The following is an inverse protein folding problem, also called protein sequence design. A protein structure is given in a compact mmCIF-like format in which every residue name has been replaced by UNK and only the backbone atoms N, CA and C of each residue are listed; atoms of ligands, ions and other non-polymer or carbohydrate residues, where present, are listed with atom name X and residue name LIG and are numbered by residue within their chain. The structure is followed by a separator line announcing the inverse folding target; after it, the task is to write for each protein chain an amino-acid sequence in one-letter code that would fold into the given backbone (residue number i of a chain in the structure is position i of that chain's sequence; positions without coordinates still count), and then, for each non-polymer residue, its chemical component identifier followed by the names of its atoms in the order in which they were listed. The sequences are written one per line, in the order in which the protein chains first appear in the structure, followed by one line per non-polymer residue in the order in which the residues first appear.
data_IF_234025584901
#
_entry.id   IF_234025584901
#
_cell.length_a   1.000
_cell.length_b   1.000
_cell.length_c   1.000
_cell.angle_alpha   90.00
_cell.angle_beta   90.00
_cell.angle_gamma   90.00
#
_symmetry.space_group_name_H-M   'P 1'
#
loop_
_entity.id
_entity.type
_entity.pdbx_description
1 polymer ?
#
# COMPACT_ATOMS: atom_id res chain seq x y z
N UNK A 1 -23.56 -1.14 -25.27
CA UNK A 1 -22.97 -1.11 -24.17
C UNK A 1 -21.45 -1.61 -24.46
N UNK A 2 -20.70 -1.06 -25.66
CA UNK A 2 -19.43 -2.14 -25.46
C UNK A 2 -19.16 -3.19 -24.46
N UNK A 3 -18.77 -4.04 -24.52
CA UNK A 3 -18.05 -4.82 -23.60
C UNK A 3 -16.35 -4.45 -23.05
N UNK A 4 -16.53 -4.69 -21.75
CA UNK A 4 -15.13 -4.45 -21.05
C UNK A 4 -14.40 -5.51 -21.71
N UNK A 5 -13.23 -4.65 -22.24
CA UNK A 5 -12.15 -5.18 -22.36
C UNK A 5 -11.64 -6.69 -21.39
N UNK A 6 -11.98 -7.63 -21.16
CA UNK A 6 -11.52 -8.73 -20.23
C UNK A 6 -9.71 -8.92 -20.48
N UNK A 7 -9.04 -8.12 -19.69
CA UNK A 7 -8.06 -8.59 -19.09
C UNK A 7 -7.22 -9.46 -18.65
N UNK A 8 -6.75 -10.36 -19.42
CA UNK A 8 -6.13 -11.72 -18.50
C UNK A 8 -5.63 -11.37 -17.00
N UNK A 9 -5.73 -11.48 -16.30
CA UNK A 9 -5.43 -11.33 -15.26
C UNK A 9 -3.93 -12.11 -15.08
N UNK A 10 -3.31 -11.68 -14.11
CA UNK A 10 -1.40 -12.19 -13.83
C UNK A 10 -1.09 -12.41 -12.44
N UNK A 11 -0.11 -12.84 -11.80
CA UNK A 11 0.13 -13.30 -10.56
C UNK A 11 0.62 -12.15 -9.89
N UNK A 12 0.47 -11.18 -8.91
CA UNK A 12 1.14 -10.35 -8.38
C UNK A 12 2.63 -10.56 -8.34
N UNK A 13 3.54 -9.69 -8.17
CA UNK A 13 5.07 -10.09 -8.31
C UNK A 13 6.08 -10.41 -6.47
N UNK A 14 5.33 -9.73 -5.64
CA UNK A 14 5.01 -10.48 -3.90
C UNK A 14 4.28 -11.37 -3.96
N UNK A 15 4.58 -12.45 -3.26
CA UNK A 15 3.92 -13.46 -2.58
C UNK A 15 3.45 -13.71 -1.18
N UNK A 16 1.91 -13.73 -0.89
CA UNK A 16 1.66 -13.88 0.45
C UNK A 16 1.32 -15.20 1.16
N UNK A 17 1.41 -15.30 2.53
CA UNK A 17 1.07 -16.53 3.14
C UNK A 17 -0.44 -16.33 3.24
N UNK A 18 -0.75 -17.00 2.80
CA UNK A 18 -2.01 -17.59 3.11
C UNK A 18 -2.37 -18.38 4.45
N UNK A 19 -3.52 -18.23 5.39
CA UNK A 19 -3.14 -18.37 6.42
C UNK A 19 -5.28 -18.84 7.03
N UNK A 20 -5.28 -19.71 7.56
CA UNK A 20 -6.93 -19.71 8.24
C UNK A 20 -6.82 -19.95 9.70
N UNK A 21 -7.75 -19.24 10.67
CA UNK A 21 -7.91 -19.38 11.70
C UNK A 21 -9.14 -20.15 12.39
N UNK A 22 -9.11 -20.70 13.44
CA UNK A 22 -10.85 -21.27 13.72
C UNK A 22 -11.64 -20.56 14.77
N UNK A 23 -10.12 -19.46 15.75
CA UNK A 23 -10.77 -18.54 16.54
C UNK A 23 -10.59 -17.42 16.10
N UNK A 24 -11.04 -16.15 16.70
CA UNK A 24 -10.87 -14.90 16.61
C UNK A 24 -9.25 -14.53 16.84
N UNK A 25 -8.47 -13.17 16.15
CA UNK A 25 -7.14 -13.31 16.39
C UNK A 25 -6.77 -11.80 16.01
N UNK A 26 -6.15 -10.59 16.88
CA UNK A 26 -5.48 -9.76 15.94
C UNK A 26 -4.08 -10.10 16.00
N UNK A 27 -3.72 -9.04 15.71
CA UNK A 27 -1.95 -8.95 15.74
C UNK A 27 -1.60 -7.46 14.84
N UNK A 28 -0.53 -6.85 15.18
CA UNK A 28 -0.38 -5.44 14.73
C UNK A 28 1.05 -4.67 15.18
N UNK A 29 1.25 -3.54 14.68
CA UNK A 29 2.69 -2.99 14.50
C UNK A 29 2.52 -2.46 15.95
N UNK A 30 3.64 -2.51 16.56
CA UNK A 30 4.07 -1.38 17.85
C UNK A 30 3.68 0.10 17.27
N UNK A 31 3.43 0.72 18.13
CA UNK A 31 3.00 2.22 18.16
C UNK A 31 2.72 3.08 16.69
N UNK A 32 1.90 1.64 16.40
CA UNK A 32 0.42 2.18 14.74
C UNK A 32 -0.50 3.04 15.71
N UNK A 33 -1.11 4.10 15.30
CA UNK A 33 -2.46 4.35 15.45
C UNK A 33 -3.56 3.49 16.08
N UNK A 34 -4.48 3.19 16.82
CA UNK A 34 -5.47 2.21 17.35
C UNK A 34 -6.24 1.97 16.36
N UNK A 35 -6.98 2.96 15.76
CA UNK A 35 -7.60 3.42 14.91
C UNK A 35 -7.63 2.22 13.43
N UNK A 36 -6.16 1.77 13.52
CA UNK A 36 -5.99 1.14 12.45
C UNK A 36 -5.79 -0.52 12.80
N UNK A 37 -5.87 -0.75 13.88
CA UNK A 37 -5.88 -1.69 14.51
C UNK A 37 -6.77 -2.95 13.83
N UNK A 38 -6.52 -4.73 13.14
CA UNK A 38 -6.98 -4.88 12.20
C UNK A 38 -7.58 -5.93 13.24
N UNK A 39 -8.59 -6.50 13.11
CA UNK A 39 -9.13 -7.86 13.41
C UNK A 39 -9.92 -8.85 12.72
N UNK A 40 -9.65 -10.46 12.91
CA UNK A 40 -10.02 -11.40 12.05
C UNK A 40 -11.75 -11.23 12.01
N UNK A 41 -12.19 -11.41 10.82
CA UNK A 41 -13.76 -11.57 10.60
C UNK A 41 -14.39 -12.58 10.93
N UNK A 42 -13.91 -13.45 10.89
CA UNK A 42 -14.29 -15.68 10.77
C UNK A 42 -14.36 -15.90 9.01
N UNK A 43 -13.37 -15.02 8.56
CA UNK A 43 -13.64 -15.48 6.93
C UNK A 43 -12.53 -16.93 7.34
N UNK A 44 -12.66 -18.15 6.26
CA UNK A 44 -11.79 -19.17 6.23
C UNK A 44 -10.34 -19.08 5.96
N UNK A 45 -9.95 -18.12 5.08
CA UNK A 45 -8.83 -17.88 5.21
C UNK A 45 -8.55 -16.23 4.72
N UNK A 46 -7.26 -15.74 5.08
CA UNK A 46 -6.66 -14.59 5.50
C UNK A 46 -5.26 -14.46 4.66
N UNK A 47 -4.86 -13.25 3.93
CA UNK A 47 -3.66 -12.87 3.33
C UNK A 47 -2.66 -12.09 4.00
N UNK A 48 -1.51 -12.52 4.02
CA UNK A 48 -0.48 -11.39 4.60
C UNK A 48 0.64 -11.08 3.95
N UNK A 49 1.56 -10.60 3.36
CA UNK A 49 2.51 -10.51 3.79
C UNK A 49 3.98 -10.20 4.78
N UNK A 50 3.41 -10.21 5.79
CA UNK A 50 4.14 -9.84 7.28
C UNK A 50 4.13 -11.22 7.81
N UNK A 51 4.56 -11.94 6.93
CA UNK A 51 5.04 -13.71 7.82
C UNK A 51 5.52 -13.50 8.76
N UNK A 52 6.33 -13.21 8.95
CA UNK A 52 7.64 -12.96 10.14
C UNK A 52 6.44 -12.37 11.86
N UNK A 53 5.77 -11.53 11.32
CA UNK A 53 4.53 -11.17 12.49
C UNK A 53 3.56 -11.74 12.78
N UNK A 54 2.95 -12.28 11.78
CA UNK A 54 2.26 -13.50 12.14
C UNK A 54 2.48 -14.46 12.77
N UNK A 55 4.02 -15.20 12.85
CA UNK A 55 4.28 -16.05 13.18
C UNK A 55 4.52 -15.99 14.43
N UNK A 56 4.98 -14.51 14.95
CA UNK A 56 5.55 -13.86 16.37
C UNK A 56 4.45 -13.67 17.12
N UNK A 57 3.31 -13.12 16.55
CA UNK A 57 2.31 -12.72 17.05
C UNK A 57 1.33 -13.75 17.38
N UNK A 58 1.12 -13.95 16.55
CA UNK A 58 -0.69 -14.53 16.07
C UNK A 58 -0.66 -16.14 16.20
N UNK A 59 0.52 -16.89 15.96
CA UNK A 59 0.56 -18.30 15.97
C UNK A 59 1.01 -18.74 17.64
N UNK A 60 1.68 -17.68 18.23
CA UNK A 60 2.19 -17.30 19.67
C UNK A 60 0.51 -17.46 20.71
N UNK A 61 0.08 -16.14 20.46
CA UNK A 61 -1.31 -16.15 21.14
C UNK A 61 -2.50 -17.30 20.57
N UNK A 62 -2.64 -17.52 19.32
CA UNK A 62 -3.66 -18.33 18.85
C UNK A 62 -3.21 -19.20 17.95
N UNK A 63 -2.62 -20.43 18.98
CA UNK A 63 -2.31 -21.93 18.12
C UNK A 63 -3.33 -22.67 16.92
N UNK A 64 -4.59 -21.81 17.31
CA UNK A 64 -5.37 -22.43 15.78
C UNK A 64 -5.72 -22.14 14.46
N UNK A 65 -4.13 -21.08 14.34
CA UNK A 65 -3.96 -20.29 13.17
C UNK A 65 -2.78 -21.41 12.31
N UNK A 66 -3.63 -21.47 11.37
CA UNK A 66 -2.59 -22.86 10.49
C UNK A 66 -2.39 -21.93 8.94
N UNK A 67 -0.84 -21.90 9.03
CA UNK A 67 -0.49 -21.43 7.83
C UNK A 67 -0.86 -22.51 6.42
N UNK A 68 -1.22 -22.22 5.46
CA UNK A 68 -1.75 -22.80 4.24
C UNK A 68 -0.59 -22.79 2.94
N UNK A 69 -0.28 -21.96 2.83
CA UNK A 69 0.58 -21.91 1.98
C UNK A 69 1.49 -20.31 2.27
N UNK A 70 3.01 -20.17 2.03
CA UNK A 70 3.66 -19.27 2.07
C UNK A 70 3.91 -18.35 0.46
N UNK A 71 3.07 -19.25 -0.13
CA UNK A 71 3.46 -19.53 -1.77
C UNK A 71 2.37 -18.23 -2.75
N UNK A 72 1.50 -17.88 -1.99
CA UNK A 72 -0.24 -17.61 -2.33
C UNK A 72 0.30 -16.31 -3.47
N UNK A 73 0.12 -15.87 -4.60
CA UNK A 73 -0.07 -14.98 -5.35
C UNK A 73 -1.21 -14.47 -5.93
N UNK A 74 -1.82 -13.10 -5.75
CA UNK A 74 -3.30 -12.76 -5.96
C UNK A 74 -3.34 -12.61 -7.36
N UNK A 75 -3.88 -12.61 -7.85
CA UNK A 75 -4.68 -12.31 -9.18
C UNK A 75 -4.80 -10.71 -9.23
N UNK A 76 -3.66 -10.11 -10.34
CA UNK A 76 -3.93 -9.00 -10.46
C UNK A 76 -4.08 -8.24 -11.91
N UNK A 77 -4.40 -7.02 -12.06
CA UNK A 77 -4.29 -6.45 -13.50
C UNK A 77 -3.17 -5.92 -14.00
N UNK A 78 -2.70 -6.74 -15.20
CA UNK A 78 -1.69 -6.59 -15.50
C UNK A 78 -1.64 -5.14 -15.87
N UNK A 79 0.32 -4.55 -15.68
CA UNK A 79 0.44 -2.97 -15.57
C UNK A 79 0.21 -2.35 -16.89
N UNK A 80 0.26 -3.09 -18.04
CA UNK A 80 -0.09 -2.39 -19.67
C UNK A 80 -2.13 -2.18 -19.86
N UNK A 81 -2.33 -2.49 -18.68
CA UNK A 81 -4.48 -2.21 -18.54
C UNK A 81 -4.46 -1.18 -17.60
N UNK A 82 -3.27 -0.39 -17.30
CA UNK A 82 -3.91 0.27 -15.75
C UNK A 82 -4.37 1.64 -16.71
N UNK A 83 -3.61 1.64 -17.70
CA UNK A 83 -3.82 3.27 -18.25
C UNK A 83 -5.66 3.31 -18.93
N UNK A 84 -5.67 2.02 -19.18
CA UNK A 84 -6.86 1.65 -20.24
C UNK A 84 -8.14 1.28 -19.42
N UNK A 85 -8.16 1.02 -18.38
CA UNK A 85 -8.96 0.78 -17.54
C UNK A 85 -9.86 1.63 -16.81
N UNK A 86 -11.04 1.75 -17.05
CA UNK A 86 -12.37 3.03 -16.12
C UNK A 86 -12.09 2.44 -14.93
N UNK A 87 -12.10 2.41 -14.12
CA UNK A 87 -12.06 2.23 -13.05
C UNK A 87 -13.33 3.56 -12.36
N UNK A 88 -14.07 4.01 -12.71
CA UNK A 88 -15.13 5.20 -12.34
C UNK A 88 -16.07 4.17 -11.36
N UNK A 89 -16.13 3.93 -11.35
CA UNK A 89 -17.53 2.33 -10.51
C UNK A 89 -16.58 0.92 -9.85
N UNK A 90 -15.02 1.26 -10.01
CA UNK A 90 -14.74 -0.12 -9.25
C UNK A 90 -14.62 0.20 -8.22
N UNK A 91 -14.60 -0.89 -7.19
CA UNK A 91 -13.67 -1.15 -6.00
C UNK A 91 -12.25 -1.56 -6.26
N UNK A 92 -11.22 -0.97 -6.00
CA UNK A 92 -9.73 -1.43 -6.33
C UNK A 92 -9.06 -1.48 -5.06
N UNK A 93 -8.41 -2.72 -5.35
CA UNK A 93 -6.88 -3.15 -3.87
C UNK A 93 -5.91 -2.63 -4.08
N UNK A 94 -5.09 -1.46 -3.89
CA UNK A 94 -3.81 -1.28 -4.03
C UNK A 94 -2.85 -1.72 -3.19
N UNK A 95 -1.94 -2.82 -3.84
CA UNK A 95 -1.13 -4.05 -2.81
C UNK A 95 0.87 -2.76 -2.96
N UNK A 96 0.44 -2.13 -2.05
CA UNK A 96 1.85 -1.30 -1.67
C UNK A 96 2.83 -2.33 -1.55
N UNK A 97 3.80 -1.66 -2.55
CA UNK A 97 5.28 -2.29 -2.59
C UNK A 97 6.56 -2.60 -1.45
N UNK A 98 6.59 -1.50 -0.74
CA UNK A 98 7.56 -1.28 0.41
C UNK A 98 6.58 -0.02 1.54
N UNK A 99 7.51 -0.38 2.52
CA UNK A 99 6.83 0.98 3.65
C UNK A 99 7.97 2.17 3.95
N UNK A 100 8.76 2.18 2.68
CA UNK A 100 9.76 3.44 2.97
C UNK A 100 8.84 4.93 2.81
N UNK A 101 9.32 5.50 3.76
CA UNK A 101 7.94 7.04 4.04
C UNK A 101 8.23 7.93 3.05
N UNK A 102 9.26 7.65 1.69
CA UNK A 102 9.19 8.68 0.85
C UNK A 102 8.06 8.19 -0.34
N UNK A 103 8.48 6.87 -0.57
CA UNK A 103 7.46 6.23 -1.57
C UNK A 103 5.77 6.12 -1.23
N UNK A 104 5.71 5.77 0.14
CA UNK A 104 4.07 6.02 0.37
C UNK A 104 3.69 7.55 0.55
N UNK A 105 4.09 8.56 0.88
CA UNK A 105 4.10 10.08 0.66
C UNK A 105 3.64 10.24 -0.82
N UNK A 106 4.28 9.68 -1.80
CA UNK A 106 4.22 9.65 -2.95
C UNK A 106 2.95 8.75 -3.87
N UNK A 107 2.83 7.97 -3.37
CA UNK A 107 1.85 7.10 -3.30
C UNK A 107 0.43 8.01 -2.63
N UNK A 108 0.20 8.44 -1.78
CA UNK A 108 -0.77 9.19 -1.25
C UNK A 108 -0.83 10.59 -2.27
N UNK A 109 0.01 11.02 -3.18
CA UNK A 109 -0.20 11.90 -3.73
C UNK A 109 -1.00 11.57 -5.38
N UNK A 110 -0.22 10.11 -5.64
CA UNK A 110 -1.08 9.31 -6.89
C UNK A 110 -2.25 9.12 -6.16
N UNK A 111 -3.07 8.70 -5.26
CA UNK A 111 -4.42 8.40 -4.87
C UNK A 111 -5.01 9.46 -4.50
N UNK A 112 -4.50 10.89 -4.22
CA UNK A 112 -5.35 12.11 -5.00
C UNK A 112 -5.75 12.33 -6.08
N UNK A 113 -4.45 11.65 -7.25
CA UNK A 113 -4.94 12.39 -8.32
C UNK A 113 -6.00 11.12 -8.95
N UNK A 114 -6.06 9.99 -8.42
CA UNK A 114 -6.84 8.61 -8.96
C UNK A 114 -8.22 9.40 -8.13
N UNK A 115 -8.06 9.68 -7.02
CA UNK A 115 -9.51 10.08 -6.77
C UNK A 115 -10.14 11.22 -7.57
N UNK A 116 -9.42 12.12 -8.03
CA UNK A 116 -9.90 13.47 -8.80
C UNK A 116 -10.35 12.56 -9.88
N UNK A 117 -9.73 11.88 -10.92
CA UNK A 117 -10.13 11.48 -11.52
C UNK A 117 -11.68 10.57 -11.51
N UNK A 118 -11.68 9.58 -10.62
CA UNK A 118 -13.01 8.39 -10.20
C UNK A 118 -13.54 8.84 -9.01
N UNK A 119 -13.99 9.68 -8.74
CA UNK A 119 -14.81 10.44 -7.87
C UNK A 119 -15.77 9.12 -6.89
N UNK A 120 -15.73 7.98 -8.06
CA UNK A 120 -16.82 7.40 -7.24
C UNK A 120 -16.30 5.80 -6.85
N UNK A 121 -14.92 5.83 -7.60
CA UNK A 121 -14.46 4.51 -7.40
C UNK A 121 -13.71 4.10 -5.71
N UNK A 122 -13.98 3.11 -5.76
CA UNK A 122 -13.68 2.51 -3.96
C UNK A 122 -12.15 2.26 -4.18
N UNK A 123 -11.12 3.11 -2.68
CA UNK A 123 -10.05 2.90 -3.01
C UNK A 123 -9.53 2.01 -1.65
N UNK A 124 -8.91 1.11 -1.99
CA UNK A 124 -8.20 0.41 -0.53
C UNK A 124 -6.81 0.07 -0.45
N UNK A 125 -5.85 0.08 0.49
CA UNK A 125 -4.46 0.18 0.46
C UNK A 125 -3.81 -1.25 1.12
N UNK A 126 -3.46 -2.26 0.90
CA UNK A 126 -3.14 -3.79 1.44
C UNK A 126 -1.09 -3.59 1.88
N UNK A 127 -1.02 -3.90 2.67
CA UNK A 127 0.68 -4.30 3.53
C UNK A 127 0.86 -2.68 3.56
N UNK A 128 0.70 -1.59 4.10
CA UNK A 128 0.97 -0.17 4.12
C UNK A 128 2.01 -0.43 5.39
N UNK A 129 1.71 -1.54 6.53
CA UNK A 129 2.54 -1.71 7.41
C UNK A 129 2.37 -0.40 8.76
N UNK A 130 3.78 0.17 9.05
CA UNK A 130 4.50 1.14 9.64
C UNK A 130 3.76 2.51 8.94
N UNK A 131 3.75 2.86 7.47
CA UNK A 131 3.48 3.61 7.04
C UNK A 131 1.82 4.00 6.58
N UNK A 132 1.01 2.98 7.32
CA UNK A 132 -0.36 3.17 7.53
C UNK A 132 -0.65 4.43 7.58
N UNK A 133 -0.27 5.29 8.63
CA UNK A 133 -1.30 6.52 8.91
C UNK A 133 -1.02 7.65 7.77
N UNK A 134 0.40 7.46 6.84
CA UNK A 134 0.22 8.15 5.95
C UNK A 134 -1.20 8.26 4.80
N UNK A 135 -1.58 6.99 4.49
CA UNK A 135 -2.43 6.27 3.93
C UNK A 135 -4.06 7.30 4.55
N UNK A 136 -4.05 7.17 6.04
CA UNK A 136 -5.23 7.43 6.96
C UNK A 136 -5.37 8.76 6.78
N UNK A 137 -4.73 9.59 6.07
CA UNK A 137 -4.33 11.54 5.64
C UNK A 137 -5.75 11.40 4.37
N UNK A 138 -6.06 10.33 4.15
CA UNK A 138 -7.61 10.29 2.95
C UNK A 138 -8.22 9.52 3.94
N UNK A 139 -9.54 10.14 4.29
CA UNK A 139 -10.52 9.72 4.83
C UNK A 139 -11.48 8.58 3.86
N UNK A 140 -11.13 8.88 2.44
CA UNK A 140 -12.30 7.73 1.49
C UNK A 140 -11.14 6.73 1.01
N UNK A 141 -9.41 6.50 1.76
CA UNK A 141 -9.40 4.78 1.66
C UNK A 141 -9.46 4.18 3.26
N UNK A 142 -9.59 2.44 2.52
CA UNK A 142 -9.76 1.50 3.00
C UNK A 142 -8.26 0.80 3.80
N UNK A 143 -7.84 0.61 4.62
CA UNK A 143 -6.54 0.78 4.88
C UNK A 143 -6.47 -0.67 5.52
N UNK A 144 -5.86 -2.30 4.66
CA UNK A 144 -5.55 -3.21 5.61
C UNK A 144 -4.34 -3.18 5.49
N UNK A 145 -4.15 -2.78 7.03
CA UNK A 145 -2.40 -2.44 7.79
C UNK A 145 -1.70 -3.80 7.12
N UNK A 146 -2.03 -5.19 7.73
CA UNK A 146 -1.57 -6.57 7.79
C UNK A 146 -2.06 -7.49 6.83
N UNK A 147 -3.12 -7.36 6.88
CA UNK A 147 -3.83 -8.47 6.49
C UNK A 147 -5.24 -8.12 5.88
N UNK A 148 -5.86 -9.21 4.71
CA UNK A 148 -7.23 -9.21 4.42
C UNK A 148 -7.64 -10.63 4.81
N UNK A 149 -8.67 -10.22 4.96
CA UNK A 149 -9.75 -12.26 4.74
C UNK A 149 -9.96 -12.40 2.95
N UNK A 150 -10.18 -13.14 2.60
CA UNK A 150 -10.92 -13.85 1.22
C UNK A 150 -12.25 -12.96 1.39
N UNK A 151 -13.27 -13.12 2.24
CA UNK A 151 -14.23 -12.34 2.02
C UNK A 151 -14.35 -10.65 1.51
N UNK A 152 -13.20 -9.92 2.03
CA UNK A 152 -13.10 -8.92 1.91
C UNK A 152 -12.35 -8.53 0.27
N UNK A 153 -11.18 -9.69 0.27
CA UNK A 153 -10.49 -9.44 -1.28
C UNK A 153 -11.34 -9.99 -2.12
N UNK A 154 -12.73 -10.72 -2.12
CA UNK A 154 -13.53 -11.08 -3.50
C UNK A 154 -14.47 -9.60 -3.73
N UNK A 155 -14.67 -8.50 -2.55
CA UNK A 155 -15.25 -7.43 -2.65
C UNK A 155 -14.69 -6.46 -3.96
N UNK A 156 -13.61 -6.64 -4.14
CA UNK A 156 -12.97 -5.80 -5.22
C UNK A 156 -12.96 -6.02 -6.59
N UNK A 157 -13.43 -5.05 -7.58
CA UNK A 157 -13.15 -5.51 -9.10
C UNK A 157 -11.90 -5.76 -9.47
N UNK A 158 -10.66 -4.71 -9.07
CA UNK A 158 -9.38 -5.03 -9.50
C UNK A 158 -8.59 -5.19 -8.27
N UNK A 159 -7.65 -5.95 -8.31
CA UNK A 159 -6.42 -5.83 -7.13
C UNK A 159 -5.24 -5.55 -8.63
N UNK A 160 -4.80 -4.13 -7.79
CA UNK A 160 -3.10 -3.59 -8.82
C UNK A 160 -1.71 -4.09 -7.33
N UNK A 161 -0.89 -4.86 -8.23
CA UNK A 161 0.60 -4.59 -7.70
C UNK A 161 1.19 -3.33 -8.00
N UNK A 162 1.12 -2.53 -7.00
CA UNK A 162 2.12 -1.24 -7.08
C UNK A 162 3.35 -1.65 -7.37
N UNK A 163 4.39 -3.03 -7.08
CA UNK A 163 5.66 -3.17 -7.57
C UNK A 163 5.62 -3.50 -8.85
N UNK A 164 4.48 -3.26 -9.69
CA UNK A 164 4.88 -3.60 -11.16
C UNK A 164 5.14 -2.06 -12.24
N UNK A 165 5.42 -1.28 -11.22
CA UNK A 165 5.88 0.08 -11.63
C UNK A 165 7.47 0.02 -12.03
N UNK A 166 7.50 0.68 -13.19
CA UNK A 166 9.03 0.50 -14.01
C UNK A 166 9.89 1.54 -12.80
N UNK A 167 10.96 1.10 -12.98
CA UNK A 167 12.01 1.40 -11.92
C UNK A 167 12.21 1.15 -10.45
N UNK A 168 10.93 0.43 -10.12
CA UNK A 168 10.56 0.17 -8.68
C UNK A 168 11.56 -1.39 -8.19
N UNK A 169 12.41 -1.72 -9.26
CA UNK A 169 13.59 -2.61 -9.01
C UNK A 169 14.64 -2.25 -8.70
N UNK A 170 14.74 -0.74 -8.98
CA UNK A 170 16.25 -0.34 -9.20
C UNK A 170 16.03 1.02 -7.91
N UNK A 171 14.85 1.20 -7.33
CA UNK A 171 14.62 2.31 -6.63
C UNK A 171 15.69 2.55 -5.54
N UNK A 172 16.53 1.48 -5.08
CA UNK A 172 17.53 1.77 -3.75
C UNK A 172 18.70 2.15 -4.61
N UNK A 173 18.92 2.52 -5.80
CA UNK A 173 20.24 2.74 -6.58
C UNK A 173 19.94 4.33 -7.11
N UNK A 174 18.24 3.99 -8.07
CA UNK A 174 18.28 5.27 -8.78
C UNK A 174 16.92 5.62 -8.36
N UNK A 175 16.54 7.03 -7.30
CA UNK A 175 15.44 6.86 -6.88
C UNK A 175 14.88 7.71 -8.09
N UNK A 176 13.45 7.25 -7.60
CA UNK A 176 12.32 7.18 -8.59
C UNK A 176 11.26 8.10 -7.89
N UNK A 177 10.32 9.09 -8.95
CA UNK A 177 9.39 10.16 -7.90
C UNK A 177 8.15 8.68 -8.44
N UNK A 178 7.54 8.54 -7.12
CA UNK A 178 6.53 7.42 -7.12
C UNK A 178 5.37 8.11 -7.54
N UNK A 179 5.30 9.52 -7.15
CA UNK A 179 3.90 9.90 -7.47
C UNK A 179 3.59 9.94 -9.30
N UNK A 180 5.08 10.97 -9.83
CA UNK A 180 4.68 11.03 -11.18
C UNK A 180 4.53 9.73 -12.44
N UNK A 181 5.44 8.44 -11.27
CA UNK A 181 5.60 7.54 -12.04
C UNK A 181 4.23 6.63 -12.26
N UNK A 182 3.46 6.76 -10.95
CA UNK A 182 2.06 6.08 -11.09
C UNK A 182 0.90 6.67 -11.90
N UNK A 183 0.91 8.31 -11.22
CA UNK A 183 0.29 8.98 -12.71
C UNK A 183 0.55 9.12 -14.47
N UNK A 184 1.69 9.01 -14.72
CA UNK A 184 1.82 8.24 -16.00
C UNK A 184 1.87 7.22 -16.40
N UNK A 185 1.97 5.84 -15.39
CA UNK A 185 1.23 4.75 -15.43
C UNK A 185 -0.05 4.28 -15.71
N UNK A 186 -0.92 5.37 -14.90
CA UNK A 186 -2.21 5.34 -15.11
C UNK A 186 -3.23 6.22 -15.79
N UNK A 187 -2.45 7.55 -16.73
CA UNK A 187 -2.55 7.83 -17.56
C UNK A 187 -3.48 9.56 -16.84
N UNK A 188 -3.08 9.86 -15.45
CA UNK A 188 -3.42 10.74 -14.97
C UNK A 188 -2.18 12.14 -14.50
N UNK A 189 -3.03 12.99 -14.45
CA UNK A 189 -2.26 14.43 -13.98
C UNK A 189 -2.14 14.33 -12.47
N UNK A 190 -0.74 14.55 -12.46
CA UNK A 190 -0.34 15.16 -10.76
C UNK A 190 -1.06 15.88 -10.23
N UNK A 191 -1.51 15.73 -8.84
CA UNK A 191 -2.50 17.35 -8.20
C UNK A 191 -1.66 17.61 -8.19
N UNK A 192 -2.66 19.29 -8.28
CA UNK A 192 -1.46 20.46 -7.73
C UNK A 192 -1.72 20.61 -6.14
N UNK A 193 -0.53 20.96 -5.44
CA UNK A 193 -0.74 21.14 -4.05
C UNK A 193 -1.10 22.60 -4.10
N UNK A 194 -1.63 22.96 -3.05
CA UNK A 194 -2.12 24.81 -2.72
C UNK A 194 -0.82 25.03 -1.94
N UNK A 195 -0.05 26.04 -2.44
CA UNK A 195 1.02 26.52 -2.06
C UNK A 195 1.04 26.93 -0.47
N UNK A 196 1.80 26.12 0.65
CA UNK A 196 2.07 26.57 1.85
C UNK A 196 2.70 28.05 1.91
N UNK A 197 2.80 29.01 2.38
CA UNK A 197 3.13 29.84 3.05
C UNK A 197 3.73 29.34 4.43
N UNK A 198 4.64 29.44 5.05
CA UNK A 198 5.42 29.10 6.43
C UNK A 198 5.77 30.28 6.92
N UNK A 199 4.64 30.27 7.71
CA UNK A 199 5.22 31.35 9.01
C UNK A 199 6.45 31.35 9.87
N UNK A 200 7.38 32.20 9.48
CA UNK A 200 8.76 31.91 10.61
C UNK A 200 8.14 32.96 11.63
N UNK A 201 8.52 31.79 13.01
CA UNK A 201 7.95 33.19 14.36
C UNK A 201 9.30 33.13 15.39
N UNK A 202 9.53 33.91 15.65
CA UNK A 202 11.29 33.73 16.82
C UNK A 202 11.44 32.13 18.05
N UNK A 203 11.96 32.20 17.64
CA UNK A 203 12.30 30.59 18.76
C UNK A 203 11.58 29.34 18.02
N UNK A 204 11.28 29.08 16.41
CA UNK A 204 11.42 28.03 15.69
C UNK A 204 12.25 27.16 16.01
N UNK A 205 12.95 25.81 15.49
CA UNK A 205 13.04 25.01 15.93
C UNK A 205 13.17 24.50 14.30
N UNK A 206 14.58 24.05 14.12
CA UNK A 206 14.76 23.56 12.44
C UNK A 206 15.24 21.84 12.30
N UNK A 207 14.34 21.18 12.35
CA UNK A 207 14.10 19.71 12.18
C UNK A 207 15.05 19.34 10.87
N UNK A 208 16.40 18.36 10.93
CA UNK A 208 17.68 18.19 9.69
C UNK A 208 17.25 16.82 10.02
N UNK A 209 16.55 15.58 8.76
CA UNK A 209 16.63 14.62 8.62
C UNK A 209 18.14 13.93 7.80
N UNK A 210 19.28 13.80 8.32
CA UNK A 210 20.28 13.57 7.96
C UNK A 210 20.52 12.25 6.71
N UNK A 211 19.67 10.99 7.36
CA UNK A 211 19.59 9.58 7.30
C UNK A 211 18.99 9.43 6.14
N UNK A 212 19.18 8.62 5.58
CA UNK A 212 17.85 7.84 4.44
C UNK A 212 18.88 6.48 4.51
N UNK A 213 17.59 5.74 3.75
CA UNK A 213 17.93 4.20 3.66
C UNK A 213 19.16 3.79 2.23
N UNK A 214 20.22 4.59 2.26
CA UNK A 214 21.28 4.39 1.45
C UNK A 214 22.64 5.51 1.64
N UNK A 215 23.94 4.87 1.63
CA UNK A 215 24.60 5.95 2.01
C UNK A 215 24.82 7.07 1.22
N UNK A 216 24.75 6.81 -0.01
CA UNK A 216 24.47 7.60 -1.14
C UNK A 216 23.64 8.55 -1.01
N UNK A 217 22.18 8.83 -0.42
CA UNK A 217 21.49 9.49 0.23
C UNK A 217 21.85 10.48 1.62
N UNK A 218 22.29 9.87 2.22
CA UNK A 218 22.98 10.21 3.77
C UNK A 218 23.69 11.32 3.74
N UNK A 219 23.42 12.51 4.33
CA UNK A 219 24.77 13.76 4.65
C UNK A 219 25.53 12.82 5.11
N UNK A 220 26.97 13.23 4.76
CA UNK A 220 28.33 12.79 5.15
C UNK A 220 28.42 12.96 6.67
N UNK A 221 28.93 12.01 7.54
CA UNK A 221 28.84 12.36 9.34
C UNK A 221 29.49 13.37 9.28
N UNK A 222 31.14 13.75 8.46
CA UNK A 222 31.73 14.79 8.69
C UNK A 222 31.15 16.04 8.01
N UNK A 223 30.00 16.36 7.72
CA UNK A 223 28.88 17.36 7.21
C UNK A 223 27.47 17.93 8.16
N UNK A 224 27.45 16.96 9.26
CA UNK A 224 26.32 17.00 10.23
C UNK A 224 27.06 17.50 11.88
#
# INVERSE_FOLDING_TARGET
MPAKPHHKLHPARKKFTRFASKVPFQFGLPNVSSTLGQSSDGSPIYFTRTTSLLRQQALATAPSVQIKSDAFHPRVLPRAAWSETDFAKSSVLFLIPDDALGDCVGMVLFFRAFAQKYPDAKIAVLNSASASDIFATLPQIEIFQLFISSKQLARFDHVIDLSEMEGWDTIAQMPVNPEESLCTAFALSPITLPARQPVAKPGMNIGILPMASSPLRTLPPALV
#
